data_IF_640686491843
#
_entry.id   IF_640686491843
#
_cell.length_a   1.000
_cell.length_b   1.000
_cell.length_c   1.000
_cell.angle_alpha   90.00
_cell.angle_beta   90.00
_cell.angle_gamma   90.00
#
_symmetry.space_group_name_H-M   'P 1'
#
loop_
_entity.id
_entity.type
_entity.pdbx_description
1 polymer ?
#
# COMPACT_ATOMS: atom_id res chain seq x y z
N UNK A 1 -31.15 -2.82 34.26
CA UNK A 1 -30.55 -2.72 33.01
C UNK A 1 -30.32 -4.12 32.53
N UNK A 2 -30.65 -4.57 31.28
CA UNK A 2 -30.53 -5.58 30.87
C UNK A 2 -29.02 -5.73 29.97
N UNK A 3 -28.47 -7.08 30.34
CA UNK A 3 -26.76 -7.59 29.46
C UNK A 3 -26.94 -7.10 28.47
N UNK A 4 -28.29 -7.36 27.59
CA UNK A 4 -28.56 -7.27 25.88
C UNK A 4 -28.50 -6.05 25.75
N UNK A 5 -28.79 -5.01 26.57
CA UNK A 5 -28.67 -3.13 26.13
C UNK A 5 -27.19 -2.88 26.85
N UNK A 6 -26.40 -3.18 27.37
CA UNK A 6 -25.15 -2.84 27.34
C UNK A 6 -24.01 -3.31 26.00
N UNK A 7 -24.51 -5.08 25.80
CA UNK A 7 -24.14 -5.44 24.55
C UNK A 7 -24.20 -4.68 23.38
N UNK A 8 -25.63 -4.07 23.12
CA UNK A 8 -26.39 -2.98 22.06
C UNK A 8 -25.19 -1.89 22.35
N UNK A 9 -24.75 -1.36 22.92
CA UNK A 9 -24.56 -0.34 23.45
C UNK A 9 -22.90 0.09 22.85
N UNK A 10 -22.37 -0.99 23.68
CA UNK A 10 -20.95 -1.38 23.51
C UNK A 10 -20.77 -1.53 21.54
N UNK A 11 -21.58 -2.64 21.08
CA UNK A 11 -21.38 -2.59 19.90
C UNK A 11 -21.94 -1.50 18.87
N UNK A 12 -22.62 -0.93 19.27
CA UNK A 12 -23.59 0.44 18.43
C UNK A 12 -21.86 1.56 19.23
N UNK A 13 -21.14 2.06 20.02
CA UNK A 13 -19.89 2.76 20.48
C UNK A 13 -19.07 2.34 19.05
N UNK A 14 -18.56 1.15 19.21
CA UNK A 14 -17.72 0.36 18.35
C UNK A 14 -18.19 0.69 17.36
N UNK A 15 -19.13 0.30 16.70
CA UNK A 15 -19.50 0.71 15.29
C UNK A 15 -19.47 2.11 14.81
N UNK A 16 -19.62 3.04 15.85
CA UNK A 16 -19.66 4.64 15.65
C UNK A 16 -18.29 4.99 15.74
N UNK A 17 -17.53 4.75 16.43
CA UNK A 17 -16.10 4.68 16.13
C UNK A 17 -15.48 4.49 15.16
N UNK A 18 -15.58 2.94 14.18
CA UNK A 18 -15.13 2.49 13.21
C UNK A 18 -15.89 2.94 12.25
N UNK A 19 -17.27 3.56 11.77
CA UNK A 19 -18.21 4.17 10.81
C UNK A 19 -17.49 5.31 10.81
N UNK A 20 -17.00 5.79 11.87
CA UNK A 20 -15.89 7.61 12.27
C UNK A 20 -14.80 7.75 11.70
N UNK A 21 -14.18 6.55 11.33
CA UNK A 21 -12.94 5.84 10.86
C UNK A 21 -13.08 5.46 9.53
N UNK A 22 -13.93 4.95 8.88
CA UNK A 22 -14.15 4.79 7.31
C UNK A 22 -15.13 5.89 6.67
N UNK A 23 -15.87 6.56 7.13
CA UNK A 23 -16.71 7.96 6.98
C UNK A 23 -15.43 9.26 6.53
N UNK A 24 -14.17 8.79 7.16
CA UNK A 24 -13.11 9.54 6.56
C UNK A 24 -12.75 8.69 5.34
N UNK A 25 -13.22 8.60 4.08
CA UNK A 25 -12.77 8.74 3.16
C UNK A 25 -11.49 8.64 2.46
N UNK A 26 -10.52 7.60 3.61
CA UNK A 26 -9.27 7.40 3.13
C UNK A 26 -8.68 7.56 1.73
N UNK A 27 -9.46 8.40 0.81
CA UNK A 27 -8.79 8.54 -0.49
C UNK A 27 -7.10 7.64 -0.36
N UNK A 28 -7.12 7.58 -2.14
CA UNK A 28 -5.81 6.20 -2.58
C UNK A 28 -4.51 7.09 -1.87
N UNK A 29 -4.72 8.30 -1.82
CA UNK A 29 -3.16 9.02 -0.86
C UNK A 29 -3.34 8.78 0.26
N UNK A 30 -3.81 8.91 0.96
CA UNK A 30 -4.28 8.42 2.80
C UNK A 30 -4.23 7.17 3.13
N UNK A 31 -4.30 6.40 2.24
CA UNK A 31 -3.78 4.69 2.39
C UNK A 31 -2.00 4.95 2.02
N UNK A 32 -1.78 4.98 0.82
CA UNK A 32 -0.44 5.58 0.56
C UNK A 32 0.41 6.04 1.99
N UNK A 33 -0.20 7.48 2.64
CA UNK A 33 0.57 7.51 3.63
C UNK A 33 0.92 7.03 4.94
N UNK A 34 -0.74 6.21 4.90
CA UNK A 34 -0.79 5.11 5.95
C UNK A 34 0.71 3.95 5.80
N UNK A 35 0.84 3.35 4.51
CA UNK A 35 1.78 2.32 4.38
C UNK A 35 3.20 3.19 4.80
N UNK A 36 3.47 4.10 4.34
CA UNK A 36 4.32 5.43 4.56
C UNK A 36 4.73 5.78 6.61
N UNK A 37 3.73 5.04 7.08
CA UNK A 37 3.76 5.03 9.16
C UNK A 37 3.63 3.39 9.42
N UNK A 38 3.23 2.64 8.76
CA UNK A 38 3.02 0.77 9.14
C UNK A 38 4.49 0.43 9.59
N UNK A 39 4.43 -0.99 9.76
CA UNK A 39 5.81 -1.42 9.80
C UNK A 39 6.70 -1.68 8.88
N UNK A 40 6.28 -1.48 8.26
CA UNK A 40 6.81 -1.45 6.29
C UNK A 40 7.41 -0.50 5.93
N UNK A 41 7.38 0.71 6.61
CA UNK A 41 7.92 2.00 6.65
C UNK A 41 9.15 2.01 6.50
N UNK A 42 9.92 1.94 6.70
CA UNK A 42 11.57 1.51 6.46
C UNK A 42 11.84 1.22 4.66
N UNK A 43 11.01 -0.41 4.46
CA UNK A 43 10.90 -0.45 2.93
C UNK A 43 10.98 0.21 2.05
N UNK A 44 9.40 0.64 2.55
CA UNK A 44 8.87 2.32 1.46
C UNK A 44 10.07 3.47 1.32
N UNK A 45 10.67 3.58 2.43
CA UNK A 45 11.59 4.55 2.16
C UNK A 45 12.77 4.50 1.95
N UNK A 46 13.03 3.04 2.03
CA UNK A 46 14.01 2.42 1.09
C UNK A 46 13.99 1.85 -0.52
N UNK A 47 12.67 1.38 -1.10
CA UNK A 47 12.08 1.57 -3.07
C UNK A 47 12.01 2.95 -3.14
N UNK A 48 11.66 4.34 -2.19
CA UNK A 48 11.44 5.68 -2.85
C UNK A 48 12.72 6.10 -3.36
N UNK A 49 13.84 5.91 -1.93
CA UNK A 49 15.10 6.43 -2.42
C UNK A 49 15.59 5.77 -3.47
N UNK A 50 15.50 4.30 -4.10
CA UNK A 50 15.94 3.91 -4.84
C UNK A 50 15.10 4.17 -6.06
N UNK A 51 13.89 4.75 -5.91
CA UNK A 51 13.37 5.11 -7.40
C UNK A 51 14.09 6.29 -7.27
N UNK A 52 14.56 7.24 -6.17
CA UNK A 52 14.94 8.52 -7.16
C UNK A 52 16.43 8.07 -7.41
N UNK A 53 16.69 7.51 -6.94
CA UNK A 53 18.72 7.49 -7.21
C UNK A 53 18.30 6.99 -9.07
N UNK A 54 17.39 6.00 -9.05
CA UNK A 54 17.28 5.32 -10.85
C UNK A 54 16.69 6.53 -11.66
N UNK A 55 15.57 7.72 -10.97
CA UNK A 55 15.51 9.30 -11.81
C UNK A 55 16.38 9.63 -11.85
N UNK A 56 17.93 9.64 -11.54
CA UNK A 56 18.72 10.58 -11.37
C UNK A 56 19.33 9.82 -12.53
N UNK A 57 19.79 8.27 -12.30
CA UNK A 57 20.12 7.13 -13.37
C UNK A 57 19.86 7.63 -14.62
N UNK A 58 18.50 7.02 -14.54
CA UNK A 58 17.91 7.17 -15.99
C UNK A 58 18.34 8.70 -17.09
N UNK A 59 17.86 9.76 -16.03
CA UNK A 59 18.64 10.97 -16.24
C UNK A 59 19.80 11.66 -17.40
N UNK A 60 20.80 10.72 -16.36
CA UNK A 60 21.64 11.28 -16.77
C UNK A 60 22.26 10.06 -18.24
N UNK A 61 21.26 8.88 -18.01
CA UNK A 61 22.10 8.41 -18.78
C UNK A 61 21.42 8.70 -20.64
N UNK A 62 20.01 9.39 -20.58
CA UNK A 62 19.39 10.01 -21.61
C UNK A 62 20.20 11.38 -21.77
N UNK A 63 20.89 12.17 -21.30
CA UNK A 63 21.61 13.18 -21.04
C UNK A 63 23.36 12.57 -22.11
N UNK A 64 23.63 11.42 -21.61
CA UNK A 64 24.97 10.91 -22.00
C UNK A 64 24.36 10.56 -23.41
N UNK A 65 23.49 9.64 -24.06
CA UNK A 65 22.64 9.32 -24.79
C UNK A 65 22.68 10.62 -25.79
N UNK A 66 22.50 11.51 -25.73
CA UNK A 66 22.02 12.61 -26.59
C UNK A 66 23.37 13.17 -26.62
N UNK A 67 24.53 13.19 -25.78
CA UNK A 67 25.80 13.88 -26.19
C UNK A 67 26.64 12.83 -27.03
N UNK A 68 26.59 11.40 -27.01
CA UNK A 68 27.61 10.68 -27.64
C UNK A 68 27.52 10.90 -29.21
N UNK A 69 28.77 10.79 -29.80
CA UNK A 69 29.12 11.13 -30.85
C UNK A 69 29.34 9.82 -31.61
N UNK A 70 29.49 8.44 -30.86
CA UNK A 70 29.41 6.75 -31.20
C UNK A 70 28.65 5.93 -30.95
N UNK A 71 28.08 5.56 -31.74
CA UNK A 71 27.06 4.86 -32.26
C UNK A 71 27.08 4.02 -31.27
N UNK A 72 28.03 3.22 -30.81
CA UNK A 72 28.18 2.13 -29.56
C UNK A 72 28.29 2.68 -28.14
N UNK A 73 28.54 3.95 -27.77
CA UNK A 73 28.13 4.56 -26.61
C UNK A 73 26.97 5.37 -26.31
N UNK A 74 26.04 5.60 -27.94
CA UNK A 74 25.06 5.92 -27.81
C UNK A 74 23.89 4.59 -27.19
N UNK A 75 24.12 3.63 -28.06
CA UNK A 75 23.55 2.10 -27.79
C UNK A 75 23.46 2.02 -26.10
N UNK A 76 25.13 1.97 -25.78
CA UNK A 76 25.10 1.78 -24.19
C UNK A 76 24.71 2.35 -23.25
N UNK A 77 24.37 3.96 -23.43
CA UNK A 77 23.53 4.78 -22.88
C UNK A 77 22.38 4.44 -22.93
N UNK A 78 22.02 3.94 -23.77
CA UNK A 78 20.26 4.01 -24.17
C UNK A 78 19.59 3.05 -23.63
N UNK A 79 20.80 1.84 -23.44
CA UNK A 79 20.27 0.49 -22.78
C UNK A 79 19.90 0.77 -21.33
N UNK A 80 20.68 1.64 -21.09
CA UNK A 80 21.07 1.92 -19.22
C UNK A 80 19.72 2.97 -19.11
N UNK A 81 18.79 3.82 -20.21
CA UNK A 81 18.30 4.49 -19.96
C UNK A 81 16.74 3.86 -19.70
N UNK A 82 16.62 3.28 -20.73
CA UNK A 82 15.46 2.15 -20.71
C UNK A 82 15.31 1.01 -19.42
N UNK A 83 16.96 0.68 -18.75
CA UNK A 83 16.82 -0.68 -17.88
C UNK A 83 16.24 0.57 -16.89
N UNK A 84 16.54 1.80 -16.82
CA UNK A 84 16.16 2.78 -15.50
C UNK A 84 15.07 2.75 -15.69
N UNK A 85 14.54 2.92 -16.81
CA UNK A 85 12.58 3.01 -16.90
C UNK A 85 11.92 2.24 -16.44
N UNK A 86 12.55 0.39 -16.86
CA UNK A 86 11.55 -0.69 -16.21
C UNK A 86 12.19 -0.82 -14.78
N UNK A 87 12.99 -0.36 -13.99
CA UNK A 87 13.40 -0.67 -12.84
C UNK A 87 12.18 0.55 -11.90
N UNK A 88 11.97 2.00 -12.72
CA UNK A 88 11.18 2.56 -11.92
C UNK A 88 9.60 2.18 -12.24
N UNK A 89 9.02 1.59 -13.11
CA UNK A 89 7.89 0.27 -13.20
C UNK A 89 8.02 -0.57 -12.54
N UNK A 90 9.01 -1.04 -12.61
CA UNK A 90 8.81 -2.27 -11.38
C UNK A 90 8.95 -1.64 -9.92
N UNK A 91 9.20 -0.50 -9.36
CA UNK A 91 9.19 -0.90 -7.93
C UNK A 91 7.70 0.40 -8.24
N UNK A 92 7.11 1.23 -8.94
CA UNK A 92 5.96 1.65 -8.65
C UNK A 92 4.51 0.51 -8.69
N UNK A 93 5.21 -0.66 -9.65
CA UNK A 93 4.00 -2.07 -9.41
C UNK A 93 4.19 -3.00 -7.99
N UNK A 94 5.45 -2.75 -7.69
CA UNK A 94 5.72 -3.83 -6.25
C UNK A 94 5.22 -2.94 -4.97
N UNK A 95 4.99 -1.70 -5.12
CA UNK A 95 4.45 -0.48 -4.19
C UNK A 95 3.08 -1.07 -4.38
N UNK A 96 1.96 -0.84 -5.15
CA UNK A 96 1.08 -0.95 -5.65
C UNK A 96 0.58 -2.47 -5.29
N UNK A 97 1.19 -3.79 -5.56
CA UNK A 97 0.95 -4.97 -4.91
C UNK A 97 0.72 -5.04 -3.16
N UNK A 98 1.87 -4.15 -3.17
CA UNK A 98 2.04 -4.33 -1.15
C UNK A 98 0.88 -3.16 -0.60
N UNK A 99 0.30 -2.44 -1.49
CA UNK A 99 -0.88 -1.80 -1.27
C UNK A 99 -1.93 -2.72 -1.63
N UNK A 100 -2.42 -3.43 -2.24
CA UNK A 100 -3.08 -4.52 -2.19
C UNK A 100 -3.32 -5.40 -1.61
N UNK A 101 -1.91 -6.16 -1.27
CA UNK A 101 -1.41 -7.24 0.38
C UNK A 101 -1.79 -6.47 1.60
N UNK A 102 -2.01 -5.96 1.64
CA UNK A 102 -2.21 -4.84 2.89
C UNK A 102 -3.87 -4.71 2.76
N UNK A 103 -4.79 -3.81 1.97
CA UNK A 103 -6.18 -3.89 1.69
C UNK A 103 -6.46 -5.47 2.19
N UNK A 104 -6.17 -6.43 1.35
CA UNK A 104 -6.59 -7.66 1.63
C UNK A 104 -6.58 -8.49 2.64
N UNK A 105 -5.45 -8.32 3.70
CA UNK A 105 -5.32 -8.38 4.80
C UNK A 105 -6.14 -7.83 5.80
N UNK A 106 -6.56 -7.00 5.69
CA UNK A 106 -7.52 -6.02 6.64
C UNK A 106 -8.93 -6.61 6.44
N UNK A 107 -9.71 -6.97 5.05
CA UNK A 107 -10.66 -7.49 4.77
C UNK A 107 -10.66 -8.82 4.93
N UNK A 108 -9.71 -9.89 5.02
CA UNK A 108 -9.48 -11.20 5.58
C UNK A 108 -10.17 -10.94 7.59
N UNK A 109 -9.12 -9.88 7.84
CA UNK A 109 -9.48 -10.00 9.35
C UNK A 109 -10.90 -9.45 9.87
N UNK A 110 -11.50 -8.87 8.68
CA UNK A 110 -12.83 -8.39 9.01
C UNK A 110 -14.10 -9.25 9.07
N UNK A 111 -13.66 -9.93 7.78
CA UNK A 111 -14.09 -10.98 7.42
C UNK A 111 -13.97 -12.21 8.87
N UNK A 112 -13.22 -12.41 9.14
CA UNK A 112 -12.54 -13.53 10.43
C UNK A 112 -13.51 -12.90 12.13
N UNK A 113 -13.46 -11.71 11.77
CA UNK A 113 -14.40 -10.91 13.42
C UNK A 113 -15.90 -11.08 13.32
N UNK A 114 -16.45 -11.17 11.71
CA UNK A 114 -17.93 -10.77 11.17
C UNK A 114 -18.30 -12.29 11.57
N UNK A 115 -17.49 -13.38 11.51
CA UNK A 115 -17.77 -14.58 11.50
C UNK A 115 -17.95 -15.46 13.23
N UNK A 116 -16.63 -14.33 13.63
CA UNK A 116 -16.68 -14.99 15.47
C UNK A 116 -18.02 -13.85 16.19
N UNK A 117 -18.39 -13.24 15.53
CA UNK A 117 -19.43 -12.16 16.18
C UNK A 117 -20.58 -12.89 16.14
N UNK A 118 -20.84 -13.53 14.98
CA UNK A 118 -22.10 -14.62 14.46
C UNK A 118 -21.93 -16.11 15.02
N UNK A 119 -20.79 -16.14 15.41
CA UNK A 119 -20.69 -17.28 15.72
C UNK A 119 -20.55 -17.23 17.81
N UNK A 120 -20.32 -16.45 18.27
CA UNK A 120 -20.86 -15.74 19.62
C UNK A 120 -22.70 -15.33 19.27
N UNK A 121 -23.04 -15.41 18.67
CA UNK A 121 -24.37 -15.00 18.47
C UNK A 121 -25.25 -16.63 18.92
N UNK A 122 -24.87 -17.03 18.52
CA UNK A 122 -25.76 -18.61 18.93
C UNK A 122 -25.27 -19.27 19.79
N UNK A 123 -25.81 -18.79 21.14
CA UNK A 123 -26.09 -19.53 22.39
C UNK A 123 -27.34 -20.49 22.21
N UNK A 124 -26.75 -21.84 22.30
CA UNK A 124 -27.68 -22.84 22.78
C UNK A 124 -28.74 -22.74 22.62
N UNK A 125 -29.59 -23.62 21.41
CA UNK A 125 -30.75 -24.05 21.61
C UNK A 125 -30.48 -25.62 21.36
N UNK A 126 -30.45 -26.02 22.63
CA UNK A 126 -30.79 -27.60 22.71
C UNK A 126 -31.87 -27.63 24.33
#
# INVERSE_FOLDING_TARGET
MSVEQQIKASLHSEQAQLDQILSREQGLFNRLGHIYSGSMRRWVWLSTLLALLATAAFIYAGYRFYMATVINEQVFWGVWFIAGLLVQIAIKLWLFMEMNRTSILREIKRSELNLQSAGAASPQSS
#
